data_IF_435988473952
#
_entry.id   IF_435988473952
#
_cell.length_a   1.000
_cell.length_b   1.000
_cell.length_c   1.000
_cell.angle_alpha   90.00
_cell.angle_beta   90.00
_cell.angle_gamma   90.00
#
_symmetry.space_group_name_H-M   'P 1'
#
loop_
_entity.id
_entity.type
_entity.pdbx_description
1 polymer ?
#
# COMPACT_ATOMS: atom_id res chain seq x y z
N UNK A 1 1.60 33.79 7.93
CA UNK A 1 0.13 33.32 8.98
C UNK A 1 -0.39 32.72 8.14
N UNK A 2 -0.94 31.44 9.21
CA UNK A 2 -1.28 29.94 8.68
C UNK A 2 -2.29 30.32 7.89
N UNK A 3 -2.65 29.41 6.98
CA UNK A 3 -3.81 29.00 6.02
C UNK A 3 -5.14 28.21 6.84
N UNK A 4 -6.07 28.61 7.61
CA UNK A 4 -6.79 27.76 8.51
C UNK A 4 -7.44 26.30 7.35
N UNK A 5 -7.56 25.36 8.45
CA UNK A 5 -8.13 23.92 7.54
C UNK A 5 -9.43 24.24 7.65
N UNK A 6 -10.60 23.93 6.50
CA UNK A 6 -11.70 23.98 6.84
C UNK A 6 -12.18 22.24 7.48
N UNK A 7 -12.99 22.78 8.02
CA UNK A 7 -13.45 21.59 9.15
C UNK A 7 -14.14 21.17 8.26
N UNK A 8 -14.25 19.49 8.72
CA UNK A 8 -15.56 18.85 7.70
C UNK A 8 -16.05 18.63 8.97
N UNK A 9 -17.53 19.36 9.00
CA UNK A 9 -18.48 19.23 10.47
C UNK A 9 -18.74 17.92 10.47
N UNK A 10 -18.97 17.48 11.91
CA UNK A 10 -19.96 16.12 12.21
C UNK A 10 -21.39 16.36 11.55
N UNK A 11 -21.85 15.69 10.35
CA UNK A 11 -22.98 15.54 10.22
C UNK A 11 -23.99 15.00 11.41
N UNK A 12 -24.84 15.65 11.88
CA UNK A 12 -25.94 15.04 12.92
C UNK A 12 -26.87 14.16 11.59
N UNK A 13 -27.57 13.22 12.39
CA UNK A 13 -28.74 12.46 11.23
C UNK A 13 -30.48 13.21 11.00
N UNK A 14 -29.84 14.38 11.46
CA UNK A 14 -31.37 14.48 11.51
C UNK A 14 -31.70 15.87 10.50
N UNK A 15 -31.69 16.60 9.51
CA UNK A 15 -31.75 17.21 8.55
C UNK A 15 -31.94 16.57 7.03
N UNK A 16 -32.64 16.52 6.53
CA UNK A 16 -32.63 16.41 4.44
C UNK A 16 -31.38 16.02 3.70
N UNK A 17 -31.78 14.48 3.91
CA UNK A 17 -30.31 14.39 2.80
C UNK A 17 -29.49 15.42 1.73
N UNK A 18 -28.35 15.64 2.24
CA UNK A 18 -27.50 16.54 1.23
C UNK A 18 -27.03 15.97 0.51
N UNK A 19 -27.16 15.87 -0.91
CA UNK A 19 -26.25 15.03 -1.79
C UNK A 19 -25.44 15.80 -2.08
N UNK A 20 -24.18 15.58 -2.20
CA UNK A 20 -22.58 15.68 -2.18
C UNK A 20 -22.28 15.00 -3.59
N UNK A 21 -21.75 15.69 -4.76
CA UNK A 21 -21.19 15.46 -5.96
C UNK A 21 -19.89 14.42 -5.29
N UNK A 22 -19.93 13.47 -6.43
CA UNK A 22 -18.95 12.67 -6.33
C UNK A 22 -17.20 13.51 -7.30
N UNK A 23 -16.42 13.65 -6.71
CA UNK A 23 -15.17 14.30 -7.88
C UNK A 23 -14.71 12.52 -8.86
N UNK A 24 -14.18 13.35 -10.29
CA UNK A 24 -14.18 12.30 -11.16
C UNK A 24 -13.10 11.26 -10.23
N UNK A 25 -12.09 11.69 -9.82
CA UNK A 25 -11.27 10.57 -9.24
C UNK A 25 -12.34 9.52 -8.51
N UNK A 26 -12.77 9.99 -7.54
CA UNK A 26 -13.40 9.17 -6.82
C UNK A 26 -14.48 7.99 -7.36
N UNK A 27 -15.62 8.60 -8.04
CA UNK A 27 -16.01 7.94 -9.20
C UNK A 27 -14.87 6.81 -9.85
N UNK A 28 -14.17 7.10 -10.49
CA UNK A 28 -12.93 5.99 -10.73
C UNK A 28 -13.03 4.94 -9.97
N UNK A 29 -12.46 5.41 -8.98
CA UNK A 29 -12.01 4.37 -7.63
C UNK A 29 -13.32 3.19 -7.29
N UNK A 30 -14.20 4.01 -7.22
CA UNK A 30 -15.31 3.14 -6.65
C UNK A 30 -15.75 2.02 -7.79
N UNK A 31 -15.53 2.70 -9.39
CA UNK A 31 -15.79 1.96 -10.00
C UNK A 31 -14.98 0.43 -10.28
N UNK A 32 -13.54 0.68 -9.87
CA UNK A 32 -12.49 -0.31 -9.80
C UNK A 32 -12.54 -1.31 -8.92
N UNK A 33 -12.68 -0.58 -7.78
CA UNK A 33 -13.11 -1.59 -6.50
C UNK A 33 -14.52 -2.17 -6.36
N UNK A 34 -15.67 -1.71 -7.01
CA UNK A 34 -16.72 -2.69 -7.44
C UNK A 34 -16.38 -4.16 -8.07
N UNK A 35 -15.57 -3.49 -9.39
CA UNK A 35 -15.49 -4.61 -10.57
C UNK A 35 -13.86 -5.31 -9.54
N UNK A 36 -13.05 -4.90 -9.11
CA UNK A 36 -12.21 -6.34 -8.08
C UNK A 36 -13.46 -6.94 -7.23
N UNK A 37 -14.17 -6.87 -6.51
CA UNK A 37 -14.92 -7.27 -5.68
C UNK A 37 -16.28 -8.09 -6.32
N UNK A 38 -16.43 -8.00 -7.15
CA UNK A 38 -17.27 -8.84 -8.16
C UNK A 38 -16.87 -9.73 -8.76
N UNK A 39 -15.43 -9.75 -9.62
CA UNK A 39 -15.08 -10.90 -10.18
C UNK A 39 -13.47 -11.76 -9.51
N UNK A 40 -13.31 -11.44 -8.39
CA UNK A 40 -12.24 -12.11 -7.75
C UNK A 40 -13.30 -12.60 -6.68
N UNK A 41 -12.65 -13.94 -6.28
CA UNK A 41 -12.98 -14.61 -4.96
C UNK A 41 -12.49 -14.24 -3.70
N UNK A 42 -12.78 -13.33 -2.67
CA UNK A 42 -12.17 -12.92 -1.92
C UNK A 42 -12.12 -14.24 -0.52
N UNK A 43 -10.99 -14.31 -0.26
CA UNK A 43 -10.91 -14.51 1.26
C UNK A 43 -9.60 -13.76 2.23
N UNK A 44 -10.24 -13.76 3.61
CA UNK A 44 -9.46 -13.06 4.44
C UNK A 44 -8.28 -14.13 5.44
N UNK A 45 -6.90 -13.90 5.22
CA UNK A 45 -6.92 -14.87 6.33
C UNK A 45 -5.83 -13.98 7.46
N UNK A 46 -5.50 -13.85 8.76
CA UNK A 46 -4.90 -12.96 9.71
C UNK A 46 -4.26 -13.80 10.36
N UNK A 47 -2.49 -13.43 10.99
CA UNK A 47 -2.08 -14.03 11.47
C UNK A 47 -1.40 -13.34 12.51
N UNK A 48 -1.19 -13.75 13.97
CA UNK A 48 -0.43 -12.71 14.67
C UNK A 48 0.96 -12.90 14.96
N UNK A 49 1.58 -11.95 14.72
CA UNK A 49 3.78 -12.53 14.59
C UNK A 49 4.03 -11.52 15.72
N UNK A 50 5.29 -11.90 16.60
CA UNK A 50 5.48 -11.53 17.50
C UNK A 50 7.18 -10.33 16.57
N UNK A 51 6.94 -9.29 16.78
CA UNK A 51 7.75 -8.41 16.34
C UNK A 51 9.06 -7.52 17.28
N UNK A 52 9.39 -8.20 18.51
CA UNK A 52 10.64 -8.29 19.24
C UNK A 52 11.71 -7.92 18.84
N UNK A 53 12.05 -8.54 17.90
CA UNK A 53 13.50 -9.39 17.44
C UNK A 53 13.49 -8.10 16.56
N UNK A 54 12.65 -7.22 15.68
CA UNK A 54 12.66 -6.58 14.38
C UNK A 54 12.57 -5.64 15.01
N UNK A 55 11.80 -5.28 15.98
CA UNK A 55 12.31 -3.75 16.74
C UNK A 55 13.90 -3.70 17.20
N UNK A 56 14.53 -4.69 18.11
CA UNK A 56 15.50 -4.70 18.65
C UNK A 56 16.32 -4.07 17.82
N UNK A 57 16.27 -5.05 16.12
CA UNK A 57 17.34 -4.87 15.43
C UNK A 57 17.12 -3.39 14.95
N UNK A 58 15.68 -2.97 14.59
CA UNK A 58 15.46 -1.56 14.14
C UNK A 58 16.27 -0.30 15.01
N UNK A 59 16.39 -0.48 16.74
CA UNK A 59 17.02 0.19 17.24
C UNK A 59 18.49 0.18 16.71
N UNK A 60 19.13 -1.03 16.81
CA UNK A 60 20.62 -0.57 16.58
C UNK A 60 21.04 -0.19 15.27
N UNK A 61 19.82 -0.28 13.94
CA UNK A 61 20.33 0.12 13.05
C UNK A 61 20.09 1.45 12.92
N UNK A 62 19.07 2.40 13.77
CA UNK A 62 19.14 3.77 14.33
C UNK A 62 20.23 4.34 15.15
N UNK A 63 20.92 3.24 15.88
CA UNK A 63 21.85 4.02 16.41
C UNK A 63 23.07 3.91 15.34
N UNK A 64 22.91 3.60 14.25
CA UNK A 64 23.99 3.32 12.67
C UNK A 64 23.57 4.52 11.64
N UNK A 65 22.47 5.56 11.90
CA UNK A 65 21.70 6.43 11.54
C UNK A 65 21.58 6.11 10.04
N UNK A 66 21.00 4.40 10.23
CA UNK A 66 19.88 4.00 9.31
C UNK A 66 18.66 4.37 9.46
N UNK A 67 17.85 4.92 8.99
CA UNK A 67 16.38 5.00 9.17
C UNK A 67 15.43 3.98 8.16
N UNK A 68 15.52 3.19 8.85
CA UNK A 68 14.41 1.83 8.34
C UNK A 68 13.26 1.73 9.33
N UNK A 69 12.06 1.55 8.25
CA UNK A 69 10.47 1.53 8.92
C UNK A 69 10.35 0.04 9.21
N UNK A 70 9.16 -0.62 10.33
CA UNK A 70 8.74 -1.18 10.50
C UNK A 70 8.10 -1.90 9.21
N UNK A 71 7.74 -0.96 8.25
CA UNK A 71 7.06 -1.40 7.05
C UNK A 71 8.28 -1.68 6.30
N UNK A 72 9.71 -1.01 6.48
CA UNK A 72 10.41 -1.79 5.24
C UNK A 72 10.59 -3.61 5.22
N UNK A 73 10.87 -3.74 6.89
CA UNK A 73 10.75 -5.08 6.83
C UNK A 73 9.72 -5.83 6.35
N UNK A 74 8.55 -5.41 6.62
CA UNK A 74 6.90 -5.89 6.19
C UNK A 74 7.32 -6.46 4.87
N UNK A 75 7.36 -4.99 3.72
CA UNK A 75 7.57 -5.44 2.20
C UNK A 75 8.53 -6.65 2.42
N UNK A 76 9.79 -6.28 3.13
CA UNK A 76 11.09 -7.58 3.03
C UNK A 76 10.57 -9.16 3.00
N UNK A 77 9.66 -9.21 3.95
CA UNK A 77 9.12 -10.24 4.67
C UNK A 77 8.06 -11.13 3.56
N UNK A 78 7.46 -10.18 3.23
CA UNK A 78 6.36 -10.57 1.80
C UNK A 78 7.00 -10.52 0.71
N UNK A 79 8.02 -10.17 0.06
CA UNK A 79 8.57 -10.50 -0.89
C UNK A 79 9.98 -11.66 -1.05
N UNK A 80 9.88 -12.30 0.09
CA UNK A 80 10.82 -13.09 0.49
C UNK A 80 9.55 -14.33 0.42
N UNK A 81 8.97 -14.66 1.17
CA UNK A 81 7.14 -15.17 1.33
C UNK A 81 7.00 -15.67 -0.30
N UNK A 82 6.81 -14.74 -1.12
CA UNK A 82 6.43 -14.64 -2.74
C UNK A 82 7.58 -15.55 -3.38
N UNK A 83 8.84 -15.48 -2.58
CA UNK A 83 9.96 -16.02 -3.77
C UNK A 83 9.96 -17.75 -3.28
N UNK A 84 9.36 -18.33 -2.12
CA UNK A 84 9.32 -19.39 -1.21
C UNK A 84 8.27 -19.99 -1.76
N UNK A 85 6.78 -19.58 -2.13
CA UNK A 85 5.60 -19.82 -2.89
C UNK A 85 5.24 -18.99 -3.56
N UNK A 86 5.40 -19.82 -4.87
CA UNK A 86 5.66 -19.03 -6.61
C UNK A 86 4.16 -19.14 -6.70
N UNK A 87 3.39 -20.03 -6.09
CA UNK A 87 2.06 -20.57 -6.66
C UNK A 87 1.46 -19.16 -5.88
N UNK A 88 1.43 -18.28 -5.18
CA UNK A 88 0.75 -17.10 -4.47
C UNK A 88 1.47 -16.37 -5.66
N UNK A 89 1.99 -16.25 -6.65
CA UNK A 89 2.83 -14.98 -6.88
C UNK A 89 2.24 -15.21 -8.85
N UNK A 90 1.00 -15.37 -9.08
CA UNK A 90 0.57 -15.73 -10.47
C UNK A 90 -0.14 -14.85 -10.77
N UNK A 91 -0.80 -14.74 -11.67
CA UNK A 91 -1.67 -13.68 -12.65
C UNK A 91 -2.71 -14.29 -13.42
N UNK A 92 -3.72 -14.45 -13.20
CA UNK A 92 -5.14 -14.90 -14.13
C UNK A 92 -5.38 -13.89 -15.31
N UNK A 93 -5.70 -14.41 -16.25
CA UNK A 93 -5.67 -13.79 -17.43
C UNK A 93 -7.35 -14.18 -17.88
N UNK A 94 -8.29 -13.61 -17.87
CA UNK A 94 -9.60 -13.61 -18.35
C UNK A 94 -9.83 -13.93 -19.82
N UNK A 95 -9.08 -13.75 -20.69
CA UNK A 95 -9.22 -13.16 -21.67
C UNK A 95 -8.69 -15.20 -22.92
N UNK A 96 -7.83 -15.34 -21.96
CA UNK A 96 -6.91 -16.84 -22.30
C UNK A 96 -6.97 -17.91 -21.33
N UNK A 97 -8.00 -17.45 -20.42
CA UNK A 97 -7.96 -18.53 -19.34
C UNK A 97 -6.93 -19.32 -18.62
N UNK A 98 -5.89 -18.48 -19.03
CA UNK A 98 -4.52 -19.44 -18.48
C UNK A 98 -4.18 -18.58 -16.82
N UNK A 99 -3.02 -19.17 -16.40
CA UNK A 99 -2.66 -18.79 -15.00
C UNK A 99 -1.66 -18.64 -15.19
N UNK A 100 -0.49 -17.16 -14.88
CA UNK A 100 1.47 -17.19 -15.66
C UNK A 100 1.56 -16.85 -14.44
N UNK A 101 3.09 -17.74 -14.35
CA UNK A 101 3.53 -17.11 -13.11
C UNK A 101 4.73 -16.30 -13.35
N UNK A 102 4.56 -15.07 -12.32
CA UNK A 102 5.54 -13.93 -12.40
C UNK A 102 7.41 -14.04 -12.42
N UNK A 103 7.78 -14.54 -12.71
CA UNK A 103 9.46 -14.45 -12.48
C UNK A 103 9.84 -13.44 -11.83
N UNK A 104 9.72 -12.04 -11.42
CA UNK A 104 9.76 -11.22 -10.64
C UNK A 104 8.96 -11.29 -9.15
N UNK A 105 9.29 -10.37 -8.30
CA UNK A 105 8.16 -9.93 -7.18
C UNK A 105 8.35 -8.31 -6.79
N UNK A 106 7.02 -8.19 -7.17
CA UNK A 106 6.90 -6.51 -7.09
C UNK A 106 5.82 -6.44 -6.26
N UNK A 107 6.38 -5.47 -5.02
CA UNK A 107 4.95 -4.74 -4.07
C UNK A 107 4.50 -3.70 -4.29
N UNK A 108 3.61 -3.74 -4.28
CA UNK A 108 2.45 -1.84 -4.34
C UNK A 108 2.43 -1.66 -2.91
N UNK A 109 2.71 -0.69 -2.28
CA UNK A 109 2.42 0.05 -0.89
C UNK A 109 1.25 1.29 -1.08
N UNK A 110 0.38 1.10 -0.31
CA UNK A 110 -0.65 2.07 0.00
C UNK A 110 -0.55 3.49 0.71
N UNK A 111 -0.55 4.18 0.33
CA UNK A 111 -0.08 5.51 0.97
C UNK A 111 -1.36 6.37 1.03
N UNK A 112 -2.10 6.96 1.62
CA UNK A 112 -2.73 7.91 2.13
C UNK A 112 -2.51 9.08 1.98
N UNK A 113 -2.76 9.97 0.89
CA UNK A 113 -2.72 11.82 1.30
C UNK A 113 -3.89 12.12 1.20
N UNK A 114 -3.50 13.67 1.66
CA UNK A 114 -5.26 14.60 1.89
C UNK A 114 -5.99 14.80 0.74
N UNK A 115 -5.12 14.46 -0.40
CA UNK A 115 -5.62 14.46 -2.06
C UNK A 115 -6.34 13.25 -2.74
N UNK A 116 -5.67 11.64 -1.93
CA UNK A 116 -6.31 10.39 -2.30
C UNK A 116 -5.09 9.31 -1.48
N UNK A 117 -5.61 8.10 -2.66
CA UNK A 117 -4.80 7.12 -2.46
C UNK A 117 -3.91 7.10 -3.20
N UNK A 118 -2.68 7.04 -3.01
CA UNK A 118 -1.81 6.62 -3.96
C UNK A 118 -0.68 5.49 -3.82
N UNK A 119 -0.44 4.41 -4.83
CA UNK A 119 -0.42 3.05 -4.83
C UNK A 119 1.56 3.36 -5.34
N UNK A 120 2.89 3.86 -4.90
CA UNK A 120 3.53 3.33 -4.95
C UNK A 120 4.26 1.45 -4.84
N UNK A 121 5.10 1.38 -6.54
CA UNK A 121 5.56 -0.22 -6.14
C UNK A 121 6.86 0.04 -6.12
N UNK A 122 7.40 -1.34 -5.54
CA UNK A 122 8.90 -1.55 -5.76
C UNK A 122 8.60 -2.72 -6.53
N UNK A 123 9.63 -2.59 -7.81
CA UNK A 123 9.92 -3.82 -8.00
C UNK A 123 10.88 -4.74 -7.87
N UNK A 124 10.78 -6.28 -8.16
CA UNK A 124 11.95 -6.76 -7.47
C UNK A 124 12.48 -6.81 -5.94
N UNK A 125 11.32 -6.74 -5.49
CA UNK A 125 11.83 -6.47 -3.66
C UNK A 125 12.71 -7.85 -3.30
N UNK A 126 12.39 -8.50 -3.70
CA UNK A 126 13.15 -10.07 -3.57
C UNK A 126 14.57 -9.96 -3.51
N UNK A 127 14.94 -9.52 -4.30
CA UNK A 127 16.93 -9.06 -4.47
C UNK A 127 17.31 -7.88 -3.77
N UNK A 128 16.19 -6.77 -3.85
CA UNK A 128 16.79 -5.66 -2.90
C UNK A 128 17.18 -5.78 -1.24
N UNK A 129 18.04 -5.04 -0.43
CA UNK A 129 18.05 -5.26 0.47
C UNK A 129 17.33 -3.81 1.43
N UNK A 130 16.88 -4.42 2.51
CA UNK A 130 16.12 -3.05 3.37
C UNK A 130 15.66 -1.79 3.32
N UNK A 131 17.62 -1.17 3.22
CA UNK A 131 18.14 0.23 2.96
C UNK A 131 17.85 0.41 1.57
N UNK A 132 17.74 -0.49 0.97
CA UNK A 132 17.48 0.23 -0.89
C UNK A 132 15.70 0.12 -0.90
N UNK A 133 15.05 -0.62 -0.23
CA UNK A 133 13.70 -0.80 -0.49
C UNK A 133 13.09 0.58 0.44
N UNK A 134 13.73 0.83 1.01
CA UNK A 134 13.71 2.24 2.43
C UNK A 134 13.62 3.55 1.25
N UNK A 135 14.63 3.82 0.60
CA UNK A 135 15.08 4.29 -0.02
C UNK A 135 14.24 4.93 -1.55
N UNK A 136 14.25 3.54 -1.84
CA UNK A 136 13.02 3.62 -3.30
C UNK A 136 11.54 4.06 -2.94
N UNK A 137 11.20 3.62 -1.56
CA UNK A 137 9.59 4.12 -1.33
C UNK A 137 10.34 5.42 -1.09
N UNK A 138 10.81 5.76 -0.47
CA UNK A 138 10.90 7.36 -0.04
C UNK A 138 11.06 8.35 -1.36
N UNK A 139 12.06 7.76 -2.65
CA UNK A 139 11.71 8.32 -3.94
C UNK A 139 10.61 8.37 -4.58
N UNK A 140 9.77 7.12 -4.60
CA UNK A 140 9.14 7.09 -5.41
C UNK A 140 7.78 7.43 -4.57
N UNK A 141 7.65 7.87 -3.24
CA UNK A 141 6.76 9.27 -2.75
C UNK A 141 7.07 10.22 -2.93
N UNK A 142 8.24 10.52 -2.93
CA UNK A 142 8.54 12.13 -3.33
C UNK A 142 8.42 12.65 -5.17
N UNK A 143 8.01 11.46 -5.64
CA UNK A 143 7.73 12.28 -6.65
C UNK A 143 6.56 12.09 -7.10
N UNK A 144 5.71 11.51 -6.10
CA UNK A 144 4.58 11.28 -6.48
C UNK A 144 3.14 12.23 -5.39
N UNK A 145 4.56 12.62 -4.26
CA UNK A 145 3.83 13.94 -3.77
C UNK A 145 4.43 15.12 -3.35
N UNK A 146 4.09 15.87 -4.47
CA UNK A 146 5.20 16.87 -4.46
C UNK A 146 3.53 17.99 -3.76
N UNK A 147 2.72 17.51 -3.13
CA UNK A 147 2.02 18.43 -2.59
C UNK A 147 1.89 17.24 -0.70
N UNK A 148 1.97 18.36 0.14
CA UNK A 148 2.09 17.90 1.63
C UNK A 148 2.10 17.14 2.25
N UNK A 149 3.04 15.98 2.84
CA UNK A 149 2.39 14.79 3.24
C UNK A 149 1.90 15.02 4.63
N UNK A 150 1.34 14.48 5.73
CA UNK A 150 1.21 14.15 7.00
C UNK A 150 0.44 12.70 6.90
N UNK A 151 1.15 12.02 6.98
CA UNK A 151 0.97 10.01 7.16
C UNK A 151 0.65 9.33 8.18
N UNK A 152 -0.37 9.19 7.72
CA UNK A 152 -1.59 7.96 8.62
C UNK A 152 -2.06 6.79 8.11
N UNK A 153 -1.74 5.96 8.00
CA UNK A 153 -2.09 4.45 7.59
C UNK A 153 -1.40 3.99 6.48
N UNK A 154 -0.59 3.24 6.33
CA UNK A 154 -0.04 2.30 5.12
C UNK A 154 -1.07 0.87 5.37
N UNK A 155 -1.08 0.17 4.20
CA UNK A 155 -1.69 -0.89 3.86
C UNK A 155 -0.92 -1.86 2.66
N UNK A 156 -0.31 -3.02 2.78
CA UNK A 156 0.41 -3.06 1.87
C UNK A 156 -0.48 -3.79 0.71
N UNK A 157 -0.40 -4.10 -0.33
CA UNK A 157 -1.71 -4.58 -1.45
C UNK A 157 -0.76 -5.04 -2.48
N UNK A 158 -0.90 -6.27 -2.31
CA UNK A 158 -0.05 -7.53 -3.14
C UNK A 158 -1.35 -7.75 -3.63
N UNK A 159 -2.13 -6.91 -4.63
CA UNK A 159 -2.68 -7.24 -5.38
C UNK A 159 -2.36 -6.95 -6.83
N UNK A 160 -1.86 -7.76 -7.74
CA UNK A 160 -2.06 -8.39 -9.32
C UNK A 160 -2.90 -8.72 -9.38
N UNK A 161 -4.11 -8.86 -9.45
CA UNK A 161 -5.05 -9.29 -10.34
C UNK A 161 -5.25 -9.05 -11.76
#
# INVERSE_FOLDING_TARGET
AAATAASVGSVRYVDPFVDIPLSNVRATIAKRLTQSKQTIPHEYQSADIRADAILAIQADLRAKDVAVSINDFIVKAAALALRAVPEVNVRYSPESQQVQYLPTVDISIAVATPNGLITPIVFSADIMGVQDISARIRVRLLDQCSFNMTTKSLSVLCIKS
#
